data_IF_400651124289
#
_entry.id   IF_400651124289
#
_cell.length_a   1.000
_cell.length_b   1.000
_cell.length_c   1.000
_cell.angle_alpha   90.00
_cell.angle_beta   90.00
_cell.angle_gamma   90.00
#
_symmetry.space_group_name_H-M   'P 1'
#
loop_
_entity.id
_entity.type
_entity.pdbx_description
1 polymer ?
#
# COMPACT_ATOMS: atom_id res chain seq x y z
N UNK A 1 -37.97 -15.51 17.24
CA UNK A 1 -36.41 -15.52 17.41
C UNK A 1 -36.07 -16.59 18.42
N UNK A 2 -35.59 -17.50 18.51
CA UNK A 2 -35.05 -18.53 19.50
C UNK A 2 -33.90 -18.08 20.32
N UNK A 3 -33.66 -17.84 21.83
CA UNK A 3 -33.07 -17.04 22.42
C UNK A 3 -31.84 -17.68 22.26
N UNK A 4 -31.13 -18.87 21.41
CA UNK A 4 -29.87 -19.14 20.74
C UNK A 4 -29.43 -18.27 19.81
N UNK A 5 -30.54 -17.56 18.99
CA UNK A 5 -29.95 -16.86 18.25
C UNK A 5 -29.09 -15.49 18.64
N UNK A 6 -30.13 -14.71 19.61
CA UNK A 6 -29.74 -13.80 20.32
C UNK A 6 -28.51 -14.30 21.30
N UNK A 7 -28.33 -15.14 21.52
CA UNK A 7 -26.76 -15.49 22.28
C UNK A 7 -25.43 -15.68 21.35
N UNK A 8 -26.26 -16.13 19.75
CA UNK A 8 -24.88 -16.15 19.46
C UNK A 8 -24.54 -15.22 18.45
N UNK A 9 -25.45 -13.83 18.21
CA UNK A 9 -25.85 -12.39 17.92
C UNK A 9 -24.93 -11.65 19.08
N UNK A 10 -24.81 -11.91 20.50
CA UNK A 10 -24.43 -11.49 21.59
C UNK A 10 -22.62 -11.92 21.29
N UNK A 11 -22.24 -12.89 21.09
CA UNK A 11 -21.04 -13.75 21.37
C UNK A 11 -20.51 -13.00 19.84
N UNK A 12 -21.03 -12.82 18.78
CA UNK A 12 -20.03 -12.46 17.81
C UNK A 12 -20.05 -10.70 18.00
N UNK A 13 -21.30 -10.28 18.81
CA UNK A 13 -21.07 -8.55 18.70
C UNK A 13 -19.35 -8.16 19.88
N UNK A 14 -19.32 -8.80 20.91
CA UNK A 14 -18.04 -8.94 21.99
C UNK A 14 -17.28 -9.33 20.83
N UNK A 15 -16.55 -10.45 20.56
CA UNK A 15 -15.93 -10.26 19.46
C UNK A 15 -15.51 -9.66 18.51
N UNK A 16 -16.18 -9.04 17.84
CA UNK A 16 -16.19 -7.48 17.71
C UNK A 16 -15.39 -6.28 18.11
N UNK A 17 -16.24 -6.22 19.30
CA UNK A 17 -15.62 -5.25 20.27
C UNK A 17 -14.16 -5.30 20.42
N UNK A 18 -13.76 -5.84 20.62
CA UNK A 18 -12.52 -6.91 20.80
C UNK A 18 -11.32 -6.74 19.96
N UNK A 19 -11.74 -7.03 18.96
CA UNK A 19 -11.19 -6.92 16.89
C UNK A 19 -10.93 -5.64 17.30
N UNK A 20 -12.04 -5.08 17.04
CA UNK A 20 -11.82 -3.19 17.06
C UNK A 20 -11.27 -2.38 18.01
N UNK A 21 -11.03 -3.18 19.30
CA UNK A 21 -9.67 -2.75 20.35
C UNK A 21 -8.64 -2.94 20.20
N UNK A 22 -8.57 -3.93 19.86
CA UNK A 22 -6.88 -4.58 18.73
C UNK A 22 -6.78 -3.65 18.16
N UNK A 23 -7.38 -3.13 17.12
CA UNK A 23 -7.20 -2.99 15.76
C UNK A 23 -6.63 -1.02 15.89
N UNK A 24 -7.71 -0.30 17.09
CA UNK A 24 -7.17 0.83 17.43
C UNK A 24 -6.13 1.22 18.42
N UNK A 25 -5.40 0.59 19.16
CA UNK A 25 -4.57 0.23 19.78
C UNK A 25 -3.33 0.20 18.35
N UNK A 26 -3.17 -0.92 17.39
CA UNK A 26 -2.30 -1.08 16.64
C UNK A 26 -2.30 0.43 15.50
N UNK A 27 -3.38 0.62 15.74
CA UNK A 27 -3.41 1.99 14.64
C UNK A 27 -2.23 3.34 15.75
N UNK A 28 -2.93 3.21 16.76
CA UNK A 28 -2.25 4.38 17.87
C UNK A 28 -0.61 4.08 17.84
N UNK A 29 -0.50 2.93 17.88
CA UNK A 29 1.09 2.19 17.90
C UNK A 29 1.60 2.94 16.39
N UNK A 30 1.36 2.74 15.20
CA UNK A 30 1.78 3.15 13.97
C UNK A 30 1.79 4.41 13.95
N UNK A 31 0.77 5.10 14.31
CA UNK A 31 0.67 6.55 14.66
C UNK A 31 2.08 7.62 15.48
N UNK A 32 2.79 6.58 16.51
CA UNK A 32 3.30 7.38 17.49
C UNK A 32 4.86 6.60 16.75
N UNK A 33 5.28 5.66 15.62
CA UNK A 33 6.00 5.57 15.14
C UNK A 33 6.55 6.28 14.20
N UNK A 34 5.51 6.63 13.39
CA UNK A 34 5.59 7.30 12.05
C UNK A 34 5.87 9.15 12.73
N UNK A 35 5.25 9.39 14.06
CA UNK A 35 5.62 10.68 14.57
C UNK A 35 6.92 10.97 15.15
N UNK A 36 7.71 9.80 15.32
CA UNK A 36 8.69 9.54 15.27
C UNK A 36 9.97 9.42 14.19
N UNK A 37 9.15 8.68 13.46
CA UNK A 37 10.00 9.00 12.48
C UNK A 37 10.45 10.51 11.79
N UNK A 38 9.28 10.50 11.85
CA UNK A 38 9.15 11.89 11.07
C UNK A 38 9.56 12.90 11.86
N UNK A 39 9.71 13.15 13.21
CA UNK A 39 10.86 14.12 14.29
C UNK A 39 12.50 13.70 13.67
N UNK A 40 12.91 12.76 13.75
CA UNK A 40 14.18 12.30 13.76
C UNK A 40 14.48 13.03 11.81
N UNK A 41 13.64 12.97 10.94
CA UNK A 41 13.82 13.43 9.90
C UNK A 41 13.97 14.45 9.67
N UNK A 42 13.24 15.54 10.47
CA UNK A 42 13.08 16.72 11.06
C UNK A 42 14.38 17.18 11.82
N UNK A 43 14.56 17.04 12.68
CA UNK A 43 16.32 16.80 13.12
C UNK A 43 17.23 16.75 12.33
N UNK A 44 17.17 15.96 11.75
CA UNK A 44 18.44 15.70 10.54
C UNK A 44 18.44 16.63 9.49
N UNK A 45 17.64 17.16 8.98
CA UNK A 45 17.34 18.40 8.09
C UNK A 45 17.78 19.64 8.93
N UNK A 46 17.41 19.94 9.99
CA UNK A 46 18.20 21.37 10.71
C UNK A 46 19.47 20.99 11.37
N UNK A 47 20.05 20.22 12.00
CA UNK A 47 21.59 19.78 11.85
C UNK A 47 22.69 20.39 10.68
N UNK A 48 22.06 20.96 9.90
CA UNK A 48 22.77 20.66 8.25
C UNK A 48 23.70 19.35 7.92
N UNK A 49 23.69 18.54 8.51
CA UNK A 49 24.98 17.42 8.58
C UNK A 49 24.52 16.32 7.58
N UNK A 50 23.51 16.87 6.63
CA UNK A 50 23.50 16.21 5.11
C UNK A 50 23.26 17.15 4.65
N UNK A 51 22.94 17.26 3.26
CA UNK A 51 22.16 17.79 2.02
C UNK A 51 20.94 17.17 1.94
N UNK A 52 20.04 17.54 3.03
CA UNK A 52 18.37 16.79 2.96
C UNK A 52 18.28 17.42 1.50
N UNK A 53 18.23 16.93 0.59
CA UNK A 53 17.65 16.88 -0.54
C UNK A 53 16.12 16.19 -0.16
N UNK A 54 14.85 16.93 -0.37
CA UNK A 54 13.61 16.98 0.01
C UNK A 54 13.46 16.08 -0.78
N UNK A 55 13.23 14.50 -0.18
CA UNK A 55 12.65 13.22 -1.37
C UNK A 55 11.44 13.10 -0.98
N UNK A 56 10.58 13.26 -2.21
CA UNK A 56 9.47 13.07 -2.18
C UNK A 56 9.33 11.49 -2.09
N UNK A 57 8.23 10.72 -1.60
CA UNK A 57 8.40 9.67 -1.65
C UNK A 57 7.09 9.00 -2.42
N UNK A 58 7.21 8.79 -3.75
CA UNK A 58 6.09 8.34 -4.95
C UNK A 58 5.74 6.83 -4.75
N UNK A 59 4.62 6.48 -4.81
CA UNK A 59 4.10 5.48 -4.78
C UNK A 59 3.73 4.75 -6.26
N UNK A 60 4.39 4.19 -6.67
CA UNK A 60 4.22 3.97 -8.59
C UNK A 60 3.37 2.52 -8.16
N UNK A 61 2.48 2.06 -9.36
CA UNK A 61 2.24 0.62 -9.42
C UNK A 61 3.13 0.27 -10.43
N UNK A 62 3.88 -1.29 -10.32
CA UNK A 62 4.69 -1.19 -11.04
C UNK A 62 4.00 -3.01 -11.46
N UNK A 63 3.93 -3.24 -12.83
CA UNK A 63 3.82 -4.79 -13.13
C UNK A 63 4.50 -5.48 -12.76
N UNK A 64 4.35 -6.61 -12.03
CA UNK A 64 4.86 -7.94 -11.53
C UNK A 64 5.12 -8.86 -13.41
N UNK A 65 6.11 -8.59 -13.99
CA UNK A 65 6.46 -9.11 -15.47
C UNK A 65 6.00 -10.81 -15.81
N UNK A 66 6.13 -11.73 -14.10
CA UNK A 66 6.09 -12.91 -14.22
C UNK A 66 4.37 -13.47 -13.97
N UNK A 67 3.82 -11.85 -12.99
CA UNK A 67 2.22 -12.44 -12.63
C UNK A 67 1.80 -11.99 -14.33
N UNK A 68 2.26 -10.73 -14.93
CA UNK A 68 1.28 -10.19 -16.33
C UNK A 68 1.15 -11.84 -17.14
N UNK A 69 2.71 -12.29 -17.67
CA UNK A 69 2.66 -12.88 -18.81
C UNK A 69 1.79 -14.44 -18.28
N UNK A 70 2.06 -14.70 -17.11
CA UNK A 70 0.95 -15.62 -16.60
C UNK A 70 -0.41 -15.50 -17.15
N UNK A 71 -0.79 -14.65 -16.73
CA UNK A 71 -1.74 -14.28 -17.27
C UNK A 71 -2.54 -13.64 -18.45
N UNK A 72 -1.51 -13.16 -19.10
CA UNK A 72 -1.54 -12.88 -20.53
C UNK A 72 -0.45 -12.92 -21.24
N UNK A 73 -0.14 -14.09 -21.68
CA UNK A 73 1.36 -14.69 -22.54
C UNK A 73 1.83 -14.37 -23.94
N UNK A 74 0.04 -13.89 -24.56
CA UNK A 74 0.09 -13.42 -26.00
C UNK A 74 0.28 -11.95 -26.00
N UNK A 75 0.04 -10.86 -25.15
CA UNK A 75 0.27 -9.72 -24.91
C UNK A 75 1.70 -9.38 -24.43
N UNK A 76 2.03 -10.38 -23.39
CA UNK A 76 3.18 -9.96 -23.09
C UNK A 76 4.15 -10.60 -24.49
N UNK A 77 4.04 -11.32 -25.15
CA UNK A 77 5.01 -11.46 -26.42
C UNK A 77 4.96 -10.51 -27.63
N UNK A 78 3.76 -9.37 -27.40
CA UNK A 78 3.08 -8.48 -28.30
C UNK A 78 3.96 -7.52 -28.09
N UNK A 79 4.39 -7.21 -26.60
CA UNK A 79 4.69 -5.93 -26.02
C UNK A 79 6.59 -6.05 -25.61
N UNK A 80 7.34 -4.90 -26.85
CA UNK A 80 8.56 -4.91 -26.20
C UNK A 80 8.92 -4.35 -24.73
N UNK A 81 8.18 -3.96 -24.54
CA UNK A 81 8.08 -3.81 -22.55
C UNK A 81 7.03 -3.74 -21.90
N UNK A 82 7.02 -4.47 -21.03
CA UNK A 82 5.89 -4.75 -20.19
C UNK A 82 5.80 -2.89 -19.39
N UNK A 83 4.82 -1.70 -19.38
CA UNK A 83 4.37 -0.61 -19.10
C UNK A 83 3.16 -0.87 -18.55
N UNK A 84 3.04 -0.03 -17.47
CA UNK A 84 1.50 0.48 -17.08
C UNK A 84 0.63 0.96 -18.18
N UNK A 85 1.66 1.57 -18.74
CA UNK A 85 0.81 2.76 -20.05
C UNK A 85 0.65 1.88 -21.24
N UNK A 86 1.92 0.92 -21.31
CA UNK A 86 0.88 0.06 -22.34
C UNK A 86 -0.13 -1.13 -22.28
N UNK A 87 0.18 -1.46 -20.75
CA UNK A 87 -1.17 -2.05 -20.62
C UNK A 87 -2.22 -1.73 -20.31
N UNK A 88 -2.42 -0.67 -20.04
CA UNK A 88 -3.70 0.26 -19.92
C UNK A 88 -4.60 0.24 -20.89
N UNK A 89 -3.59 0.14 -22.25
CA UNK A 89 -4.28 0.42 -23.41
C UNK A 89 -4.94 -1.03 -24.22
N UNK A 90 -4.53 -2.03 -23.37
CA UNK A 90 -5.27 -3.09 -23.94
C UNK A 90 -6.24 -4.12 -22.72
N UNK A 91 -5.98 -3.16 -21.76
CA UNK A 91 -6.14 -4.67 -20.72
C UNK A 91 -7.29 -3.32 -19.33
N UNK A 92 -8.34 -3.88 -18.56
CA UNK A 92 -8.92 -3.05 -17.68
C UNK A 92 -7.86 -2.47 -16.64
N UNK A 93 -7.96 -1.28 -16.02
CA UNK A 93 -7.54 -1.61 -15.05
C UNK A 93 -7.24 -2.24 -13.62
N UNK A 94 -8.86 -2.56 -13.51
CA UNK A 94 -9.25 -3.55 -12.22
C UNK A 94 -8.64 -4.91 -12.52
N UNK A 95 -8.04 -5.66 -13.65
CA UNK A 95 -7.27 -6.77 -14.23
C UNK A 95 -5.96 -6.29 -13.71
N UNK A 96 -5.56 -5.18 -13.95
CA UNK A 96 -3.94 -4.93 -14.10
C UNK A 96 -3.50 -5.04 -12.28
N UNK A 97 -4.68 -4.51 -11.51
CA UNK A 97 -3.98 -4.28 -10.19
C UNK A 97 -3.99 -5.54 -9.77
N UNK A 98 -4.56 -6.89 -9.82
CA UNK A 98 -3.84 -8.09 -9.44
C UNK A 98 -2.75 -8.60 -10.15
N UNK A 99 -1.93 -7.88 -11.27
CA UNK A 99 -0.66 -8.50 -11.53
C UNK A 99 0.46 -7.05 -11.05
N UNK A 100 0.14 -6.12 -10.53
CA UNK A 100 0.58 -4.68 -9.94
C UNK A 100 1.04 -4.99 -8.36
N UNK A 101 2.76 -4.37 -8.57
CA UNK A 101 3.02 -4.36 -6.74
C UNK A 101 2.78 -2.49 -6.68
N UNK A 102 2.71 -1.83 -5.79
CA UNK A 102 2.63 -0.61 -5.03
C UNK A 102 4.75 -0.64 -4.87
N UNK A 103 5.55 -0.03 -5.74
CA UNK A 103 6.82 0.15 -5.61
C UNK A 103 6.77 1.68 -5.03
N UNK A 104 7.52 1.88 -3.63
CA UNK A 104 8.51 3.38 -3.29
C UNK A 104 8.93 3.69 -4.02
N UNK A 105 9.40 4.63 -4.57
CA UNK A 105 10.31 5.53 -5.05
C UNK A 105 10.31 6.77 -4.82
N UNK A 106 12.10 6.63 -4.00
CA UNK A 106 12.10 8.20 -2.94
C UNK A 106 13.09 9.12 -4.07
N UNK A 107 12.58 9.87 -4.62
CA UNK A 107 13.05 11.38 -5.68
C UNK A 107 13.47 12.70 -4.95
N UNK A 108 14.53 13.21 -5.65
CA UNK A 108 14.79 14.83 -5.32
C UNK A 108 12.92 15.48 -5.70
N UNK A 109 12.45 16.14 -4.12
CA UNK A 109 11.97 17.11 -4.86
C UNK A 109 12.70 18.43 -5.19
N UNK A 110 11.84 18.15 -6.82
CA UNK A 110 12.18 19.43 -7.96
C UNK A 110 11.15 20.43 -7.64
N UNK A 111 12.13 22.02 -7.14
CA UNK A 111 11.57 23.22 -6.95
C UNK A 111 11.22 23.81 -7.96
#
# INVERSE_FOLDING_TARGET
MTYQGLDDEMAKAYELQETLRKERLQVRQHEEEYKRLMNRISKVRQSGKYEVVDKEVQRKHQIISDRFRARWPELFNRLATVTMKAAREEIEEKDLEDVCEIKTVTKPKEE
#
